data_IF_463324357496
#
_entry.id   IF_463324357496
#
_cell.length_a   1.000
_cell.length_b   1.000
_cell.length_c   1.000
_cell.angle_alpha   90.00
_cell.angle_beta   90.00
_cell.angle_gamma   90.00
#
_symmetry.space_group_name_H-M   'P 1'
#
loop_
_entity.id
_entity.type
_entity.pdbx_description
1 polymer ?
#
# COMPACT_ATOMS: atom_id res chain seq x y z
N UNK A 1 7.39 -23.45 2.58
CA UNK A 1 8.52 -22.49 1.83
C UNK A 1 9.12 -21.26 2.68
N UNK A 2 10.04 -21.09 3.20
CA UNK A 2 10.26 -19.66 3.84
C UNK A 2 10.03 -18.38 3.34
N UNK A 3 10.30 -18.42 2.06
CA UNK A 3 10.36 -17.19 1.16
C UNK A 3 9.18 -16.31 1.73
N UNK A 4 8.37 -16.96 1.78
CA UNK A 4 6.90 -15.64 1.74
C UNK A 4 6.95 -14.98 3.56
N UNK A 5 7.39 -15.34 4.14
CA UNK A 5 7.84 -14.54 5.12
C UNK A 5 8.98 -13.76 4.94
N UNK A 6 10.08 -14.12 4.61
CA UNK A 6 11.08 -13.22 4.19
C UNK A 6 10.73 -11.88 3.53
N UNK A 7 10.01 -12.10 2.62
CA UNK A 7 9.36 -11.50 1.42
C UNK A 7 8.40 -10.41 2.33
N UNK A 8 7.91 -10.73 3.09
CA UNK A 8 6.99 -10.10 3.89
C UNK A 8 7.60 -8.96 4.64
N UNK A 9 8.17 -9.57 5.47
CA UNK A 9 9.58 -8.82 6.10
C UNK A 9 10.05 -7.46 5.78
N UNK A 10 10.75 -7.88 4.39
CA UNK A 10 11.29 -6.54 3.89
C UNK A 10 10.60 -6.08 3.34
N UNK A 11 9.32 -5.97 2.76
CA UNK A 11 8.08 -5.49 2.22
C UNK A 11 7.63 -4.69 3.41
N UNK A 12 7.32 -5.15 4.47
CA UNK A 12 7.08 -4.49 5.90
C UNK A 12 8.10 -3.45 6.49
N UNK A 13 9.21 -3.78 6.37
CA UNK A 13 10.19 -2.57 6.46
C UNK A 13 9.87 -1.85 5.44
N UNK A 14 10.28 -1.63 4.45
CA UNK A 14 10.05 -0.81 3.38
C UNK A 14 9.02 0.13 3.53
N UNK A 15 7.65 -0.79 4.29
CA UNK A 15 6.56 0.06 3.85
C UNK A 15 6.70 1.46 5.54
N UNK A 16 6.87 0.84 5.92
CA UNK A 16 7.22 1.53 7.13
C UNK A 16 8.56 2.83 7.36
N UNK A 17 9.25 2.64 6.42
CA UNK A 17 10.30 3.43 6.03
C UNK A 17 9.49 4.69 4.96
N UNK A 18 9.01 4.19 4.40
CA UNK A 18 7.99 4.89 3.16
C UNK A 18 6.77 6.11 4.24
N UNK A 19 6.40 5.42 5.13
CA UNK A 19 5.31 6.64 6.36
C UNK A 19 6.29 7.24 6.68
N UNK A 20 7.34 6.81 7.39
CA UNK A 20 7.99 7.91 8.17
C UNK A 20 8.32 9.25 7.07
N UNK A 21 8.90 8.27 6.01
CA UNK A 21 9.56 9.57 5.16
C UNK A 21 8.16 10.59 4.88
N UNK A 22 6.93 10.38 4.22
CA UNK A 22 6.35 10.96 4.15
C UNK A 22 5.73 11.79 5.45
N UNK A 23 6.44 11.42 6.63
CA UNK A 23 5.25 12.11 7.53
C UNK A 23 4.35 11.75 8.18
N UNK A 24 3.98 10.33 7.85
CA UNK A 24 3.04 10.19 8.32
C UNK A 24 3.34 9.01 9.81
N UNK A 25 2.32 8.72 10.50
CA UNK A 25 2.62 7.82 11.81
C UNK A 25 2.73 6.44 11.40
N UNK A 26 3.48 5.84 11.57
CA UNK A 26 3.71 4.38 11.42
C UNK A 26 2.09 3.52 12.24
N UNK A 27 1.93 2.67 11.66
CA UNK A 27 0.50 2.14 12.44
C UNK A 27 0.75 0.79 11.75
N UNK A 28 0.22 -0.61 12.53
CA UNK A 28 0.09 -1.87 11.96
C UNK A 28 -0.95 -1.94 10.59
N UNK A 29 -2.05 -1.05 10.87
CA UNK A 29 -2.66 -1.55 9.54
C UNK A 29 -2.12 -0.47 8.17
N UNK A 30 -1.58 0.42 8.44
CA UNK A 30 -0.74 1.23 7.31
C UNK A 30 0.38 0.67 7.08
N UNK A 31 1.02 -0.09 7.81
CA UNK A 31 2.36 -0.59 7.16
C UNK A 31 1.76 -1.89 6.78
N UNK A 32 0.68 -2.14 7.08
CA UNK A 32 0.22 -3.85 6.07
C UNK A 32 -0.26 -3.67 4.88
N UNK A 33 -1.03 -2.91 5.28
CA UNK A 33 -1.82 -2.59 3.73
C UNK A 33 -0.37 -2.01 2.39
N UNK A 34 0.01 -0.92 3.07
CA UNK A 34 1.54 -0.95 2.31
C UNK A 34 2.51 -1.56 1.67
N UNK A 35 2.61 -2.13 2.81
CA UNK A 35 3.60 -3.17 2.44
C UNK A 35 2.89 -4.77 1.18
N UNK A 36 1.39 -4.90 1.47
CA UNK A 36 0.79 -5.68 0.58
C UNK A 36 1.03 -5.20 -1.13
N UNK A 37 0.94 -3.89 -0.76
CA UNK A 37 0.82 -2.98 -2.44
C UNK A 37 2.09 -3.22 -2.77
N UNK A 38 3.21 -2.94 -2.06
CA UNK A 38 4.64 -3.31 -2.03
C UNK A 38 5.08 -4.34 -3.08
N UNK A 39 4.28 -5.51 -1.94
CA UNK A 39 4.40 -6.83 -2.68
C UNK A 39 3.87 -7.56 -4.25
N UNK A 40 2.75 -6.82 -4.26
CA UNK A 40 2.17 -7.21 -5.48
C UNK A 40 2.59 -6.78 -6.43
N UNK A 41 2.87 -7.85 -7.96
CA UNK A 41 3.24 -6.96 -9.23
C UNK A 41 1.93 -6.47 -10.00
N UNK A 42 1.29 -5.94 -9.52
CA UNK A 42 0.07 -5.11 -10.11
C UNK A 42 -0.67 -4.53 -9.18
N UNK A 43 -1.52 -3.49 -9.55
CA UNK A 43 -2.61 -3.17 -8.76
C UNK A 43 -3.79 -3.53 -8.30
N UNK A 44 -3.92 -3.61 -6.92
CA UNK A 44 -5.14 -4.42 -6.40
C UNK A 44 -6.07 -4.18 -6.27
N UNK A 45 -7.56 -4.41 -6.56
CA UNK A 45 -8.56 -4.26 -5.71
C UNK A 45 -8.67 -4.09 -4.17
N UNK A 46 -9.74 -3.02 -3.56
CA UNK A 46 -9.77 -3.12 -2.23
C UNK A 46 -10.49 -4.60 -1.78
N UNK A 47 -10.69 -5.56 -2.30
CA UNK A 47 -11.26 -6.79 -1.53
C UNK A 47 -9.82 -7.37 -1.85
N UNK A 48 -8.86 -7.65 -2.47
CA UNK A 48 -7.87 -7.71 -3.37
C UNK A 48 -6.37 -7.81 -2.40
N UNK A 49 -6.61 -6.74 -1.67
CA UNK A 49 -5.96 -6.08 -0.31
C UNK A 49 -6.13 -7.12 0.96
N UNK A 50 -7.71 -6.36 1.08
CA UNK A 50 -8.39 -7.20 2.46
C UNK A 50 -8.04 -8.80 2.13
N UNK A 51 -7.97 -9.34 1.27
CA UNK A 51 -7.78 -10.92 1.07
C UNK A 51 -6.21 -10.98 1.75
N UNK A 52 -5.29 -10.33 1.25
CA UNK A 52 -3.88 -10.42 1.16
C UNK A 52 -3.81 -9.99 2.64
N UNK A 53 -3.91 -9.40 3.68
CA UNK A 53 -4.11 -9.09 5.08
C UNK A 53 -4.89 -9.94 5.45
N UNK A 54 -5.77 -10.98 5.49
CA UNK A 54 -6.48 -11.72 5.96
C UNK A 54 -5.19 -12.49 7.22
N UNK A 55 -4.42 -13.15 6.53
CA UNK A 55 -3.59 -13.95 7.16
C UNK A 55 -2.69 -13.76 8.01
N UNK A 56 -2.43 -12.53 7.65
CA UNK A 56 -1.25 -11.51 8.22
C UNK A 56 -1.53 -10.80 9.71
N UNK A 57 -2.42 -9.58 9.20
CA UNK A 57 -3.20 -9.16 10.37
C UNK A 57 -4.36 -7.86 9.45
N UNK A 58 -5.39 -8.99 9.77
CA UNK A 58 -7.03 -8.86 9.87
C UNK A 58 -7.49 -7.44 9.96
N UNK A 59 -7.76 -6.67 9.35
CA UNK A 59 -7.92 -5.90 9.11
C UNK A 59 -9.66 -5.08 9.07
N UNK A 60 -10.07 -4.53 8.86
CA UNK A 60 -12.03 -4.63 8.96
C UNK A 60 -11.68 -3.68 7.66
N UNK A 61 -13.06 -3.68 6.77
CA UNK A 61 -13.41 -2.94 5.50
C UNK A 61 -13.15 -1.80 5.70
N UNK A 62 -13.93 -1.10 6.45
CA UNK A 62 -13.60 0.59 6.77
C UNK A 62 -12.20 0.81 6.92
N UNK A 63 -11.70 0.11 7.78
CA UNK A 63 -10.19 0.70 8.31
C UNK A 63 -9.09 0.87 6.56
N UNK A 64 -9.76 -0.66 5.89
CA UNK A 64 -8.41 -0.72 4.67
C UNK A 64 -8.79 0.28 3.87
N UNK A 65 -9.90 0.89 3.50
CA UNK A 65 -10.36 2.08 2.86
C UNK A 65 -10.01 3.29 3.25
N UNK A 66 -9.93 3.38 4.72
CA UNK A 66 -9.42 4.68 4.95
C UNK A 66 -7.90 4.60 5.10
N UNK A 67 -7.43 4.00 5.50
CA UNK A 67 -5.78 3.58 4.85
C UNK A 67 -5.06 3.70 3.29
N UNK A 68 -6.09 2.84 2.68
CA UNK A 68 -5.52 3.23 1.13
C UNK A 68 -6.42 4.66 1.16
N UNK A 69 -7.29 5.37 1.25
CA UNK A 69 -7.35 6.44 1.17
C UNK A 69 -5.92 7.35 1.93
N UNK A 70 -5.97 7.07 3.02
CA UNK A 70 -4.61 8.09 3.40
C UNK A 70 -3.21 7.83 2.85
N UNK A 71 -2.87 6.78 2.15
CA UNK A 71 -1.66 6.32 1.77
C UNK A 71 -1.94 7.34 0.18
N UNK A 72 -3.03 7.05 -0.76
CA UNK A 72 -3.16 8.02 -1.69
C UNK A 72 -2.79 10.04 -1.57
N UNK A 73 -3.34 9.89 -0.28
CA UNK A 73 -3.65 11.43 -0.13
C UNK A 73 -1.96 11.82 0.21
N UNK A 74 -1.31 10.74 0.24
CA UNK A 74 0.32 11.27 0.83
C UNK A 74 0.83 10.90 0.25
N UNK A 75 0.77 10.63 -1.12
CA UNK A 75 1.54 9.95 -2.74
C UNK A 75 2.04 8.79 -2.32
N UNK A 76 1.93 8.06 -1.12
CA UNK A 76 2.39 6.43 -0.93
C UNK A 76 1.98 5.81 -1.91
N UNK A 77 0.62 5.87 -2.19
CA UNK A 77 0.30 4.94 -3.33
C UNK A 77 -0.95 5.74 -4.06
N UNK A 78 -1.35 5.00 -5.29
CA UNK A 78 -1.90 6.11 -6.28
C UNK A 78 -3.06 4.85 -6.73
N UNK A 79 -4.18 5.57 -7.26
CA UNK A 79 -5.69 4.81 -7.66
C UNK A 79 -5.51 5.18 -8.82
N UNK A 80 -6.09 3.96 -9.38
CA UNK A 80 -6.02 3.42 -10.89
C UNK A 80 -7.57 2.75 -11.21
N UNK A 81 -8.54 3.51 -11.89
CA UNK A 81 -9.98 3.18 -12.51
C UNK A 81 -9.63 1.97 -13.31
N UNK A 82 -10.24 0.74 -12.79
CA UNK A 82 -10.30 -0.13 -13.37
C UNK A 82 -11.36 -0.24 -14.43
N UNK A 83 -11.76 -0.72 -15.60
CA UNK A 83 -12.63 -1.32 -17.00
C UNK A 83 -14.01 -1.52 -16.40
N UNK A 84 -14.02 -2.47 -15.01
CA UNK A 84 -14.95 -2.55 -14.16
C UNK A 84 -15.81 -1.70 -13.61
N UNK A 85 -15.05 -0.18 -13.44
CA UNK A 85 -15.67 0.52 -12.78
C UNK A 85 -14.95 0.17 -11.23
N UNK A 86 -13.65 -0.29 -10.93
CA UNK A 86 -13.70 -0.62 -9.64
C UNK A 86 -12.25 -0.27 -9.23
N UNK A 87 -11.93 0.60 -8.81
CA UNK A 87 -10.76 1.34 -7.86
C UNK A 87 -9.53 0.04 -8.08
N UNK A 88 -8.30 0.38 -8.23
CA UNK A 88 -7.15 -0.57 -7.83
C UNK A 88 -6.25 0.45 -7.22
N UNK A 89 -5.26 0.10 -6.57
CA UNK A 89 -4.26 0.11 -5.76
C UNK A 89 -3.26 0.14 -5.86
N UNK A 90 -2.22 0.70 -5.97
CA UNK A 90 -0.67 0.49 -6.53
C UNK A 90 0.16 1.57 -5.56
N UNK A 91 1.22 0.61 -5.33
CA UNK A 91 2.28 1.77 -4.43
C UNK A 91 3.35 2.26 -5.66
N UNK A 92 3.32 3.81 -4.90
CA UNK A 92 4.45 4.32 -5.79
C UNK A 92 5.38 3.90 -5.66
N UNK A 93 6.42 4.17 -6.83
CA UNK A 93 7.78 3.55 -6.90
C UNK A 93 8.53 4.41 -5.93
N UNK A 94 8.37 5.70 -5.97
CA UNK A 94 9.40 6.56 -5.16
C UNK A 94 8.73 6.66 -4.02
N UNK A 95 9.05 7.81 -3.18
CA UNK A 95 8.85 8.07 -2.16
C UNK A 95 8.13 9.04 -2.08
N UNK A 96 7.12 10.07 -1.80
CA UNK A 96 6.61 11.03 -1.62
C UNK A 96 7.83 12.32 -2.27
N UNK A 97 9.05 12.39 -2.12
CA UNK A 97 9.94 13.60 -2.53
C UNK A 97 10.03 13.15 -3.81
N UNK A 98 9.21 11.91 -4.50
CA UNK A 98 9.97 11.86 -5.84
C UNK A 98 9.65 12.50 -7.17
N UNK A 99 9.60 12.89 -7.24
CA UNK A 99 8.90 13.72 -8.08
C UNK A 99 8.13 13.66 -8.94
N UNK A 100 8.46 13.89 -8.64
CA UNK A 100 7.65 13.91 -9.30
C UNK A 100 7.49 14.51 -9.75
N UNK A 101 7.43 14.74 -9.69
CA UNK A 101 6.93 14.72 -10.26
C UNK A 101 6.52 14.58 -11.03
N UNK A 102 6.85 14.92 -11.70
CA UNK A 102 7.03 14.84 -12.21
C UNK A 102 5.44 14.60 -12.65
N UNK A 103 5.75 14.61 -12.74
CA UNK A 103 5.39 14.13 -13.47
C UNK A 103 4.36 14.38 -13.66
N UNK A 104 4.21 14.74 -13.12
CA UNK A 104 3.25 14.70 -13.46
C UNK A 104 2.36 15.10 -13.91
N UNK A 105 2.67 15.18 -14.25
CA UNK A 105 2.27 15.00 -14.80
C UNK A 105 1.85 15.16 -14.85
#
# INVERSE_FOLDING_TARGET
>A
MARTPHRTAARAVEAQRRIREAGERVTAPRSAVLAALLAADHALTHHEVEEALAPVTPVDRVTVYRVLDRLVATGLAHRIPGEDRTWRFGASRRGPGGAHAHFTC
#
